data_IF_035202050798
#
_entry.id   IF_035202050798
#
_cell.length_a   1.000
_cell.length_b   1.000
_cell.length_c   1.000
_cell.angle_alpha   90.00
_cell.angle_beta   90.00
_cell.angle_gamma   90.00
#
_symmetry.space_group_name_H-M   'P 1'
#
loop_
_entity.id
_entity.type
_entity.pdbx_description
1 polymer ?
#
# COMPACT_ATOMS: atom_id res chain seq x y z
N UNK A 1 16.33 4.15 -24.09
CA UNK A 1 14.70 3.48 -23.25
C UNK A 1 15.03 3.83 -21.36
N UNK A 2 14.13 3.50 -20.88
CA UNK A 2 13.68 3.43 -19.54
C UNK A 2 14.29 1.69 -19.20
N UNK A 3 15.17 1.69 -17.71
CA UNK A 3 15.05 -0.03 -18.12
C UNK A 3 13.81 -0.51 -17.68
N UNK A 4 13.15 -1.71 -17.48
CA UNK A 4 11.80 -1.89 -17.55
C UNK A 4 11.27 -2.03 -15.81
N UNK A 5 12.35 -2.21 -15.14
CA UNK A 5 12.34 -2.31 -13.70
C UNK A 5 11.50 -1.13 -12.74
N UNK A 6 12.38 0.46 -13.80
CA UNK A 6 11.10 1.76 -13.66
C UNK A 6 10.39 2.07 -14.92
N UNK A 7 9.71 1.12 -15.18
CA UNK A 7 8.72 1.16 -16.28
C UNK A 7 7.02 1.66 -15.26
N UNK A 8 6.82 1.31 -14.00
CA UNK A 8 6.04 1.70 -12.84
C UNK A 8 7.02 2.18 -11.69
N UNK A 9 6.01 2.70 -10.97
CA UNK A 9 6.54 3.20 -9.50
C UNK A 9 6.54 1.19 -8.45
N UNK A 10 7.78 1.61 -7.63
CA UNK A 10 8.20 0.65 -7.00
C UNK A 10 8.75 1.28 -5.44
N UNK A 11 8.35 -0.39 -5.12
CA UNK A 11 8.78 -0.50 -3.65
C UNK A 11 9.78 -2.27 -3.75
N UNK A 12 10.24 -2.19 -4.18
CA UNK A 12 11.11 -3.65 -4.91
C UNK A 12 12.08 -3.95 -3.30
N UNK A 13 12.24 -2.65 -3.31
CA UNK A 13 13.31 -3.08 -2.17
C UNK A 13 12.84 -2.77 -0.66
N UNK A 14 12.16 -2.56 -0.22
CA UNK A 14 11.10 -2.95 1.01
C UNK A 14 10.69 -4.46 0.61
N UNK A 15 10.19 -5.10 -0.18
CA UNK A 15 9.93 -5.92 -0.56
C UNK A 15 11.05 -6.79 -0.66
N UNK A 16 12.17 -6.42 -1.39
CA UNK A 16 13.18 -7.67 -0.60
C UNK A 16 13.93 -7.65 0.69
N UNK A 17 13.57 -6.37 1.53
CA UNK A 17 14.14 -6.54 3.14
C UNK A 17 12.66 -7.40 3.50
N UNK A 18 11.53 -7.20 2.83
CA UNK A 18 10.49 -8.15 4.02
C UNK A 18 10.87 -9.54 3.55
N UNK A 19 11.27 -10.21 2.37
CA UNK A 19 11.89 -11.43 1.96
C UNK A 19 13.06 -11.75 2.94
N UNK A 20 13.91 -10.90 3.24
CA UNK A 20 14.69 -11.15 4.19
C UNK A 20 14.68 -11.55 5.78
N UNK A 21 13.85 -10.72 5.67
CA UNK A 21 13.43 -11.04 7.24
C UNK A 21 12.73 -12.11 7.52
N UNK A 22 12.77 -13.12 6.54
CA UNK A 22 12.03 -14.55 6.57
C UNK A 22 13.22 -15.33 6.47
N UNK A 23 13.91 -14.60 5.50
CA UNK A 23 15.13 -15.95 4.76
C UNK A 23 16.39 -15.14 4.91
N UNK A 24 16.74 -14.95 5.78
CA UNK A 24 17.83 -14.02 5.86
C UNK A 24 19.00 -15.07 4.83
N UNK A 25 19.87 -14.05 4.24
CA UNK A 25 20.56 -14.29 3.55
C UNK A 25 21.68 -13.46 3.34
N UNK A 26 23.05 -13.10 3.73
CA UNK A 26 23.58 -12.38 4.02
C UNK A 26 24.63 -11.89 2.90
N UNK A 27 25.09 -13.24 2.60
CA UNK A 27 26.18 -13.26 1.31
C UNK A 27 25.19 -12.41 -0.27
N UNK A 28 24.10 -12.85 -0.49
CA UNK A 28 23.41 -12.47 -0.93
C UNK A 28 23.41 -10.92 -1.16
N UNK A 29 22.61 -10.79 0.59
CA UNK A 29 22.45 -9.21 0.54
C UNK A 29 23.17 -8.38 0.27
N UNK A 30 24.37 -8.61 0.68
CA UNK A 30 25.72 -7.96 0.28
C UNK A 30 25.83 -7.32 -1.45
N UNK A 31 25.89 -8.62 -1.92
CA UNK A 31 26.02 -8.61 -3.28
C UNK A 31 25.17 -8.07 -4.07
N UNK A 32 23.61 -7.43 -3.78
CA UNK A 32 22.58 -7.48 -4.10
C UNK A 32 22.18 -5.61 -3.54
N UNK A 33 23.19 -5.26 -2.91
CA UNK A 33 23.05 -3.88 -2.16
C UNK A 33 23.28 -3.01 -3.00
N UNK A 34 24.13 -2.93 -3.67
CA UNK A 34 24.73 -1.94 -5.00
C UNK A 34 23.50 -1.70 -5.96
N UNK A 35 23.00 -2.92 -6.64
CA UNK A 35 21.53 -3.16 -7.29
C UNK A 35 20.61 -2.31 -6.83
N UNK A 36 20.07 -2.77 -5.50
CA UNK A 36 18.98 -2.15 -5.02
C UNK A 36 18.89 -0.13 -4.71
N UNK A 37 20.46 0.21 -4.24
CA UNK A 37 21.10 1.18 -4.19
C UNK A 37 20.96 2.02 -5.75
N UNK A 38 21.74 1.24 -6.65
CA UNK A 38 21.31 2.03 -8.13
C UNK A 38 19.39 1.95 -8.58
N UNK A 39 18.67 1.01 -8.40
CA UNK A 39 17.37 0.94 -8.72
C UNK A 39 16.53 2.32 -7.53
N UNK A 40 16.96 2.62 -6.23
CA UNK A 40 16.20 3.80 -5.88
C UNK A 40 17.02 5.07 -6.43
N UNK A 41 18.43 5.12 -7.07
CA UNK A 41 18.87 6.23 -7.28
C UNK A 41 18.32 6.37 -8.87
N UNK A 42 18.09 5.51 -9.72
CA UNK A 42 16.79 5.54 -10.66
C UNK A 42 15.41 6.41 -10.59
N UNK A 43 15.40 6.10 -9.34
CA UNK A 43 13.83 6.53 -9.20
C UNK A 43 14.00 8.05 -8.83
N UNK A 44 15.13 8.44 -7.69
CA UNK A 44 15.79 9.83 -7.34
C UNK A 44 15.79 10.53 -8.08
N UNK A 45 16.56 9.98 -9.49
CA UNK A 45 16.75 10.96 -11.11
C UNK A 45 15.43 11.04 -11.66
N UNK A 46 14.72 10.10 -12.27
CA UNK A 46 13.83 10.55 -12.94
C UNK A 46 12.39 10.74 -12.39
N UNK A 47 11.84 10.63 -11.62
CA UNK A 47 10.66 10.50 -10.53
C UNK A 47 10.75 11.35 -9.65
N UNK A 48 11.33 12.73 -9.23
CA UNK A 48 11.28 13.54 -8.65
C UNK A 48 10.99 15.26 -9.40
N UNK A 49 10.07 15.66 -8.61
CA UNK A 49 9.60 17.26 -8.93
C UNK A 49 11.51 18.06 -8.93
N UNK A 50 11.63 18.49 -9.95
CA UNK A 50 12.81 19.58 -10.19
C UNK A 50 12.87 21.24 -10.78
N UNK A 51 11.63 21.81 -9.43
CA UNK A 51 11.35 23.21 -9.31
C UNK A 51 11.88 23.87 -7.74
N UNK A 52 12.52 24.38 -7.60
CA UNK A 52 13.14 24.89 -6.65
C UNK A 52 12.49 24.98 -5.56
N UNK A 53 11.52 26.54 -6.73
CA UNK A 53 10.18 27.14 -5.87
C UNK A 53 8.84 26.76 -5.19
N UNK A 54 8.75 25.17 -6.05
CA UNK A 54 7.49 24.31 -5.71
C UNK A 54 7.15 24.41 -4.52
N UNK A 55 5.48 23.95 -3.63
CA UNK A 55 5.55 23.19 -2.93
C UNK A 55 5.80 21.52 -2.89
N UNK A 56 5.80 21.34 -4.12
CA UNK A 56 6.73 19.87 -3.82
C UNK A 56 8.11 19.57 -4.28
N UNK A 57 8.53 20.57 -4.64
CA UNK A 57 10.10 20.66 -4.87
C UNK A 57 10.69 20.31 -5.65
N UNK A 58 11.20 18.64 -5.25
CA UNK A 58 12.09 18.25 -4.05
C UNK A 58 11.02 17.14 -3.55
N UNK A 59 9.95 16.42 -4.21
CA UNK A 59 9.30 15.16 -3.89
C UNK A 59 8.75 14.57 -5.24
N UNK A 60 8.57 12.71 -4.85
CA UNK A 60 8.20 11.84 -5.53
C UNK A 60 6.95 12.37 -6.53
N UNK A 61 7.27 12.18 -7.97
CA UNK A 61 6.00 12.24 -9.26
C UNK A 61 6.01 11.07 -10.06
N UNK A 62 4.96 10.76 -10.52
CA UNK A 62 4.26 9.70 -11.28
C UNK A 62 3.13 9.82 -12.36
N UNK A 63 3.11 9.76 -13.05
CA UNK A 63 1.77 9.76 -14.33
C UNK A 63 1.34 8.79 -13.53
N UNK A 64 -0.32 9.04 -12.95
CA UNK A 64 -1.42 8.15 -12.20
C UNK A 64 -1.12 6.22 -13.47
N UNK A 65 -1.24 6.55 -14.48
CA UNK A 65 -0.95 5.46 -15.32
C UNK A 65 0.46 4.31 -15.61
N UNK A 66 1.58 5.20 -14.65
CA UNK A 66 2.82 4.71 -14.34
C UNK A 66 2.64 4.25 -13.01
N UNK A 67 2.09 4.62 -12.03
CA UNK A 67 1.49 4.21 -10.67
C UNK A 67 0.68 2.98 -10.76
N UNK A 68 0.27 2.55 -12.47
CA UNK A 68 -0.38 1.50 -12.10
C UNK A 68 -2.38 1.63 -12.02
N UNK A 69 -2.55 2.86 -11.81
CA UNK A 69 -3.28 3.74 -11.60
C UNK A 69 -4.23 4.25 -12.40
N UNK A 70 -4.19 4.16 -13.48
CA UNK A 70 -4.79 5.22 -14.63
C UNK A 70 -6.27 5.51 -14.18
N UNK A 71 -6.87 7.14 -15.09
CA UNK A 71 -7.81 7.55 -14.80
C UNK A 71 -7.98 7.93 -13.55
N UNK A 72 -7.38 8.24 -12.27
CA UNK A 72 -7.39 8.66 -11.30
C UNK A 72 -8.16 9.86 -10.97
N UNK A 73 -8.94 10.07 -10.05
CA UNK A 73 -9.42 11.20 -10.23
C UNK A 73 -8.77 12.58 -9.42
N UNK A 74 -7.30 12.16 -8.93
CA UNK A 74 -6.77 13.23 -8.51
C UNK A 74 -6.08 13.99 -10.01
N UNK A 75 -5.77 12.69 -10.52
CA UNK A 75 -5.35 13.32 -12.10
C UNK A 75 -6.73 14.02 -13.18
N UNK A 76 -7.67 13.98 -12.71
CA UNK A 76 -8.66 14.58 -13.25
C UNK A 76 -9.35 15.77 -12.22
N UNK A 77 -8.91 16.22 -11.54
CA UNK A 77 -9.45 17.17 -10.77
C UNK A 77 -8.05 18.16 -11.10
N UNK A 78 -6.84 17.66 -11.44
CA UNK A 78 -6.03 18.83 -11.88
C UNK A 78 -5.83 19.09 -13.44
N UNK A 79 -6.37 18.01 -13.89
CA UNK A 79 -6.32 18.66 -15.88
C UNK A 79 -7.84 19.34 -15.71
N UNK A 80 -8.75 19.25 -15.22
CA UNK A 80 -9.70 20.53 -15.35
C UNK A 80 -9.37 21.88 -14.58
N UNK A 81 -8.75 21.64 -13.72
CA UNK A 81 -7.75 23.07 -13.34
C UNK A 81 -7.04 23.82 -14.09
N UNK A 82 -6.53 23.16 -15.12
CA UNK A 82 -5.39 23.27 -16.26
C UNK A 82 -5.68 24.12 -17.27
N UNK A 83 -4.66 25.15 -17.63
CA UNK A 83 -5.43 25.96 -18.72
C UNK A 83 -4.24 25.76 -19.94
N UNK A 84 -4.32 26.00 -21.56
CA UNK A 84 -3.77 25.86 -22.22
C UNK A 84 -3.50 24.41 -23.06
N UNK A 85 -2.53 23.50 -23.14
CA UNK A 85 -3.13 22.16 -23.82
C UNK A 85 -4.52 21.30 -23.32
N UNK A 86 -4.61 21.71 -21.80
CA UNK A 86 -5.46 21.00 -21.07
C UNK A 86 -6.80 21.60 -20.44
N UNK A 87 -7.37 22.36 -21.45
CA UNK A 87 -8.22 23.13 -20.85
C UNK A 87 -9.33 23.12 -22.27
N UNK A 88 -8.99 21.61 -22.82
CA UNK A 88 -9.92 20.62 -23.46
C UNK A 88 -10.93 19.80 -22.18
N UNK A 89 -10.29 19.60 -21.28
CA UNK A 89 -10.57 18.85 -19.82
C UNK A 89 -11.68 19.96 -19.18
N UNK A 90 -12.87 19.40 -18.68
CA UNK A 90 -13.96 20.42 -18.36
C UNK A 90 -14.96 18.95 -17.43
N UNK A 91 -15.96 19.76 -16.66
CA UNK A 91 -16.69 19.14 -16.28
C UNK A 91 -17.70 18.53 -16.94
N UNK A 92 -17.94 18.31 -17.68
CA UNK A 92 -18.52 18.10 -19.27
C UNK A 92 -17.80 17.36 -20.15
N UNK A 93 -16.39 17.68 -20.29
CA UNK A 93 -15.87 17.03 -21.40
C UNK A 93 -14.68 15.62 -20.69
N UNK A 94 -14.62 15.96 -19.86
CA UNK A 94 -13.24 15.12 -18.72
C UNK A 94 -13.77 13.34 -18.91
N UNK A 95 -14.66 13.29 -18.92
CA UNK A 95 -15.57 11.31 -19.26
C UNK A 95 -15.20 11.28 -20.62
N UNK A 96 -15.16 11.98 -21.56
CA UNK A 96 -15.04 11.83 -23.03
C UNK A 96 -14.01 11.78 -23.72
N UNK A 97 -12.74 12.07 -22.68
CA UNK A 97 -11.35 12.29 -23.41
C UNK A 97 -10.39 11.91 -22.29
N UNK A 98 -11.00 11.36 -21.35
CA UNK A 98 -9.85 10.78 -20.23
C UNK A 98 -10.51 9.55 -19.48
N UNK A 99 -11.78 8.91 -19.22
CA UNK A 99 -12.11 7.96 -18.55
C UNK A 99 -12.29 6.68 -19.35
N UNK A 100 -10.80 5.84 -19.46
CA UNK A 100 -10.72 4.55 -20.12
C UNK A 100 -9.66 4.69 -21.41
N UNK A 101 -9.24 3.70 -21.65
CA UNK A 101 -8.07 3.57 -23.35
C UNK A 101 -8.94 4.27 -24.30
N UNK A 102 -10.72 3.81 -24.76
CA UNK A 102 -11.26 4.36 -25.69
C UNK A 102 -11.39 5.93 -26.15
N UNK A 103 -11.20 6.34 -24.85
CA UNK A 103 -11.44 8.36 -24.39
C UNK A 103 -10.23 8.58 -25.11
N UNK A 104 -8.90 8.14 -24.27
CA UNK A 104 -7.73 8.40 -24.53
C UNK A 104 -7.51 9.09 -26.24
N UNK A 105 -7.93 7.58 -27.22
CA UNK A 105 -8.20 7.82 -28.22
C UNK A 105 -8.90 9.02 -29.21
N UNK A 106 -10.10 9.73 -28.40
CA UNK A 106 -10.80 10.66 -28.93
C UNK A 106 -9.47 11.84 -28.63
N UNK A 107 -8.97 11.88 -27.42
CA UNK A 107 -8.21 13.22 -26.88
C UNK A 107 -6.94 13.52 -27.86
N UNK A 108 -6.29 12.25 -27.91
CA UNK A 108 -4.91 11.85 -29.63
C UNK A 108 -5.60 13.26 -30.65
N UNK A 109 -7.26 13.02 -31.30
CA UNK A 109 -7.64 13.37 -32.34
C UNK A 109 -8.12 15.43 -32.32
N UNK A 110 -8.06 15.65 -31.07
CA UNK A 110 -8.79 16.97 -30.69
C UNK A 110 -7.37 17.96 -31.25
N UNK A 111 -7.88 19.02 -31.41
CA UNK A 111 -7.08 20.08 -31.93
C UNK A 111 -6.26 20.58 -31.08
N UNK A 112 -6.06 20.48 -29.92
CA UNK A 112 -5.45 20.72 -28.39
C UNK A 112 -3.84 20.02 -28.45
N UNK A 113 -3.98 18.44 -28.88
CA UNK A 113 -2.90 17.23 -28.96
C UNK A 113 -2.71 17.38 -30.34
N UNK A 114 -3.12 17.95 -31.09
CA UNK A 114 -2.38 18.39 -32.33
C UNK A 114 -1.51 19.40 -32.36
N UNK A 115 -2.01 20.59 -31.32
CA UNK A 115 -1.00 21.52 -31.21
C UNK A 115 -0.10 21.44 -30.41
N UNK A 116 -0.46 20.71 -28.97
CA UNK A 116 0.23 20.32 -28.52
C UNK A 116 1.13 19.02 -28.43
N UNK A 117 1.50 18.02 -28.78
CA UNK A 117 1.96 16.99 -29.32
C UNK A 117 2.47 16.55 -27.93
N UNK A 118 3.87 17.26 -27.23
CA UNK A 118 4.34 17.01 -26.18
C UNK A 118 3.67 16.99 -24.86
N UNK A 119 1.85 17.70 -24.78
CA UNK A 119 1.48 17.49 -24.21
C UNK A 119 0.84 16.11 -23.86
N UNK A 120 0.79 15.52 -24.89
CA UNK A 120 -0.60 14.01 -24.82
C UNK A 120 0.29 12.70 -26.04
N UNK A 121 0.82 12.23 -24.64
CA UNK A 121 1.36 11.23 -25.17
C UNK A 121 0.29 9.75 -25.78
N UNK A 122 0.27 9.97 -27.39
CA UNK A 122 -0.90 8.89 -27.70
C UNK A 122 -3.02 9.54 -27.02
N UNK A 123 -2.25 10.92 -26.70
CA UNK A 123 -3.61 11.21 -25.64
C UNK A 123 -3.85 11.15 -24.60
N UNK A 124 -2.91 10.44 -24.12
CA UNK A 124 -2.63 10.56 -22.71
C UNK A 124 -2.06 11.32 -21.87
N UNK A 125 -2.43 12.76 -21.52
CA UNK A 125 -1.86 14.18 -20.86
C UNK A 125 -0.55 13.45 -20.05
N UNK A 126 0.66 14.44 -20.75
CA UNK A 126 2.00 14.23 -19.74
C UNK A 126 1.87 14.64 -18.25
N UNK A 127 1.23 14.74 -17.69
CA UNK A 127 0.64 15.19 -16.45
C UNK A 127 0.97 14.48 -15.25
N UNK A 128 2.06 14.75 -14.20
CA UNK A 128 2.43 14.09 -13.31
C UNK A 128 1.92 14.56 -11.93
N UNK A 129 1.78 13.57 -10.67
CA UNK A 129 1.39 14.14 -9.50
C UNK A 129 1.98 13.32 -8.42
N UNK A 130 2.11 14.27 -7.24
CA UNK A 130 2.44 13.82 -6.58
C UNK A 130 1.86 13.08 -5.44
N UNK A 131 1.49 12.04 -5.75
CA UNK A 131 0.69 10.80 -4.78
C UNK A 131 1.04 10.84 -3.60
N UNK A 132 0.28 10.11 -2.61
CA UNK A 132 0.68 9.40 -1.58
C UNK A 132 1.24 7.77 -1.60
N UNK A 133 1.28 7.24 -2.94
CA UNK A 133 1.50 5.74 -3.21
C UNK A 133 3.12 5.90 -3.31
N UNK A 134 3.26 6.51 -4.48
CA UNK A 134 4.68 6.99 -4.85
C UNK A 134 5.84 7.44 -4.20
N UNK A 135 5.05 8.69 -2.77
CA UNK A 135 5.99 8.98 -1.79
C UNK A 135 5.83 7.99 -0.79
N UNK A 136 5.24 6.95 -0.49
CA UNK A 136 4.95 6.05 0.71
C UNK A 136 5.96 4.93 0.01
N UNK A 137 5.77 4.62 -0.91
CA UNK A 137 6.67 3.00 -1.99
C UNK A 137 8.33 3.90 -1.85
N UNK A 138 8.67 5.25 -1.99
CA UNK A 138 10.06 5.72 -2.17
C UNK A 138 10.73 5.68 -0.68
N UNK A 139 9.69 6.15 0.49
CA UNK A 139 10.08 6.18 1.78
C UNK A 139 10.47 4.33 2.30
N UNK A 140 9.63 3.47 2.03
CA UNK A 140 9.94 1.88 1.83
C UNK A 140 11.01 1.60 1.79
N UNK A 141 11.60 1.87 0.02
CA UNK A 141 12.80 1.78 -0.33
C UNK A 141 13.93 1.91 0.57
N UNK A 142 13.46 3.71 0.75
CA UNK A 142 15.05 4.96 1.35
C UNK A 142 15.18 3.88 2.68
N UNK A 143 14.04 3.53 3.64
CA UNK A 143 14.15 2.92 4.83
C UNK A 143 14.63 1.22 4.55
N UNK A 144 14.28 0.75 4.02
CA UNK A 144 14.66 -0.56 3.63
C UNK A 144 16.68 -1.02 3.41
N UNK A 145 16.62 0.39 2.58
CA UNK A 145 18.18 0.74 2.48
C UNK A 145 18.66 0.89 3.98
N UNK A 146 18.48 1.77 4.44
CA UNK A 146 18.65 2.15 6.05
C UNK A 146 18.92 1.10 7.07
N UNK A 147 17.69 -0.21 6.86
CA UNK A 147 17.79 -1.31 7.71
C UNK A 147 18.71 -2.49 7.47
N UNK A 148 18.81 -2.46 5.96
CA UNK A 148 19.91 -4.01 5.24
C UNK A 148 21.47 -3.03 5.80
N UNK A 149 21.49 -1.66 5.49
CA UNK A 149 23.43 -1.23 6.00
C UNK A 149 23.55 -0.72 6.90
N UNK A 150 22.75 -1.03 7.85
CA UNK A 150 22.28 -1.01 9.31
C UNK A 150 22.93 -2.49 9.75
N UNK A 151 22.27 -2.99 8.96
CA UNK A 151 22.59 -5.19 9.46
C UNK A 151 24.38 -5.19 9.03
N UNK A 152 24.38 -4.69 7.95
CA UNK A 152 25.88 -4.70 7.12
C UNK A 152 27.04 -4.27 7.77
N UNK A 153 26.34 -3.08 8.78
CA UNK A 153 27.49 -1.99 9.67
C UNK A 153 27.70 -2.58 11.22
N UNK A 154 26.32 -3.51 11.57
CA UNK A 154 26.34 -4.99 12.87
C UNK A 154 26.99 -5.79 12.58
N UNK A 155 27.32 -6.65 11.61
CA UNK A 155 28.10 -7.94 10.81
C UNK A 155 29.83 -7.58 10.37
N UNK A 156 29.48 -6.71 9.44
CA UNK A 156 31.04 -6.10 9.33
C UNK A 156 30.88 -4.70 8.86
N UNK A 157 31.33 -4.18 10.01
CA UNK A 157 31.36 -2.38 10.34
C UNK A 157 32.58 -1.50 10.03
N UNK A 158 32.32 -0.74 8.98
CA UNK A 158 33.22 -0.23 8.02
C UNK A 158 32.29 1.32 7.72
N UNK A 159 33.49 2.16 7.89
CA UNK A 159 33.30 3.55 7.44
C UNK A 159 32.22 3.47 6.10
N UNK A 160 32.50 2.82 5.19
CA UNK A 160 31.32 2.82 4.34
C UNK A 160 29.89 2.63 4.58
N UNK A 161 30.18 1.62 5.14
CA UNK A 161 28.66 0.79 5.68
C UNK A 161 27.80 1.60 6.45
N UNK A 162 28.61 2.29 7.60
CA UNK A 162 28.23 3.29 8.33
C UNK A 162 27.43 4.41 7.70
N UNK A 163 28.20 4.79 6.80
CA UNK A 163 28.05 6.17 5.76
C UNK A 163 26.61 5.82 4.85
N UNK A 164 26.53 4.85 4.16
CA UNK A 164 25.30 4.10 3.87
C UNK A 164 24.22 4.04 4.72
N UNK A 165 24.43 3.51 5.87
CA UNK A 165 23.21 3.98 6.85
C UNK A 165 23.14 5.07 7.27
N UNK A 166 24.17 5.93 7.51
CA UNK A 166 23.55 7.50 8.11
C UNK A 166 22.58 8.70 6.42
N UNK A 167 23.58 7.88 5.77
CA UNK A 167 22.36 8.64 4.28
C UNK A 167 21.19 8.12 4.12
N UNK A 168 20.88 6.74 4.46
CA UNK A 168 19.55 6.34 4.18
C UNK A 168 19.12 6.93 4.79
N UNK A 169 18.98 7.25 6.22
CA UNK A 169 18.15 7.13 7.64
C UNK A 169 17.89 8.94 7.26
N UNK A 170 18.51 9.66 7.09
CA UNK A 170 18.41 11.22 6.98
C UNK A 170 17.47 11.17 5.26
N UNK A 171 17.85 10.20 4.16
CA UNK A 171 16.83 10.33 3.18
C UNK A 171 15.49 10.27 3.80
N UNK A 172 15.28 8.68 4.38
CA UNK A 172 13.99 8.74 4.80
C UNK A 172 13.13 9.64 5.64
N UNK A 173 14.01 10.02 6.23
CA UNK A 173 13.64 11.28 7.62
C UNK A 173 13.21 12.63 6.42
N UNK A 174 13.81 12.79 5.42
CA UNK A 174 13.19 13.86 4.62
C UNK A 174 12.40 13.67 3.95
N UNK A 175 12.44 12.12 3.32
CA UNK A 175 10.79 11.75 2.79
C UNK A 175 9.77 12.17 3.31
N UNK A 176 10.22 11.51 4.22
CA UNK A 176 8.94 10.95 5.75
C UNK A 176 8.14 12.59 6.00
N UNK A 177 9.39 13.58 6.41
CA UNK A 177 8.99 14.83 7.10
C UNK A 177 8.70 15.59 5.60
N UNK A 178 8.88 15.96 4.20
CA UNK A 178 8.36 16.41 3.30
C UNK A 178 7.00 16.30 2.94
N UNK A 179 6.66 14.57 2.87
CA UNK A 179 5.11 14.01 2.67
C UNK A 179 4.38 14.62 3.31
N UNK A 180 4.26 14.05 4.81
CA UNK A 180 3.44 14.52 5.71
C UNK A 180 3.28 15.88 5.78
N UNK A 181 3.74 16.92 5.71
CA UNK A 181 4.15 18.48 5.92
C UNK A 181 3.26 18.88 4.38
N UNK A 182 3.70 18.27 3.66
CA UNK A 182 2.62 18.69 2.10
C UNK A 182 1.62 18.18 1.52
N UNK A 183 1.43 16.22 1.83
CA UNK A 183 0.30 15.80 1.47
C UNK A 183 -1.09 15.86 2.00
N UNK A 184 -0.80 15.92 3.52
CA UNK A 184 -1.78 16.03 4.47
C UNK A 184 -2.70 17.51 4.61
N UNK A 185 -3.89 17.01 4.34
CA UNK A 185 -5.00 18.18 4.89
C UNK A 185 -5.19 17.93 6.26
N UNK A 186 -5.09 18.76 6.72
CA UNK A 186 -5.84 18.91 8.53
C UNK A 186 -7.56 19.52 8.40
N UNK A 187 -7.83 19.98 7.72
CA UNK A 187 -8.90 20.60 7.35
C UNK A 187 -10.32 19.06 7.32
N UNK A 188 -9.51 17.98 6.28
CA UNK A 188 -10.19 16.49 5.67
C UNK A 188 -9.81 15.67 5.85
N UNK A 189 -8.87 15.66 7.15
CA UNK A 189 -8.17 14.44 7.94
C UNK A 189 -7.98 13.52 6.73
N UNK A 190 -6.90 13.69 5.91
CA UNK A 190 -6.79 12.99 4.85
C UNK A 190 -5.35 13.25 3.93
N UNK A 191 -4.54 12.41 3.60
CA UNK A 191 -3.77 12.49 2.90
C UNK A 191 -4.19 12.54 1.00
N UNK A 192 -4.16 13.76 0.99
CA UNK A 192 -4.29 14.37 -0.84
C UNK A 192 -2.69 13.82 -1.52
N UNK A 193 -3.50 13.64 -2.86
CA UNK A 193 -2.72 13.86 -4.13
C UNK A 193 -2.30 15.78 -4.44
N UNK A 194 -1.15 16.04 -4.71
CA UNK A 194 -0.71 17.49 -5.62
C UNK A 194 -0.45 17.09 -6.66
N UNK A 195 -0.40 17.67 -7.78
CA UNK A 195 -0.14 17.90 -9.52
C UNK A 195 1.36 18.77 -9.23
N UNK A 196 2.14 17.77 -9.72
CA UNK A 196 4.04 18.28 -9.45
C UNK A 196 3.96 19.38 -10.16
N UNK A 197 4.95 20.25 -9.24
CA UNK A 197 5.10 21.97 -8.76
C UNK A 197 6.34 22.30 -10.37
N UNK A 198 6.60 20.93 -10.99
CA UNK A 198 7.85 20.83 -12.10
C UNK A 198 6.73 20.68 -13.70
N UNK A 199 6.00 19.97 -13.47
CA UNK A 199 4.89 20.26 -15.10
C UNK A 199 4.64 20.99 -16.01
N UNK A 200 5.27 20.40 -17.69
CA UNK A 200 5.54 21.02 -18.54
C UNK A 200 4.41 22.10 -18.89
N UNK A 201 3.53 21.45 -18.24
CA UNK A 201 1.87 21.45 -18.91
C UNK A 201 0.53 21.32 -18.12
N UNK A 202 0.05 22.60 -17.65
CA UNK A 202 -1.20 22.17 -16.96
C UNK A 202 -0.89 22.82 -15.29
N UNK A 203 -1.91 22.90 -14.22
CA UNK A 203 -1.67 23.53 -13.00
C UNK A 203 -0.52 22.76 -12.11
N UNK A 204 0.14 23.50 -11.63
CA UNK A 204 1.29 23.17 -10.85
C UNK A 204 1.08 23.43 -9.07
N UNK A 205 1.27 22.21 -8.27
CA UNK A 205 1.37 21.88 -7.05
C UNK A 205 -0.27 22.55 -6.58
N UNK A 206 -1.00 22.02 -7.57
CA UNK A 206 -2.66 21.88 -7.10
C UNK A 206 -2.78 20.71 -6.37
N UNK A 207 -3.86 20.99 -5.03
CA UNK A 207 -4.26 19.69 -4.14
C UNK A 207 -5.63 19.13 -4.65
N UNK A 208 -5.08 18.03 -5.09
CA UNK A 208 -6.92 17.71 -5.62
C UNK A 208 -7.13 16.91 -4.62
N UNK A 209 -8.44 17.70 -4.01
CA UNK A 209 -9.41 17.25 -2.91
C UNK A 209 -10.52 16.30 -3.25
N UNK A 210 -9.93 15.16 -3.37
CA UNK A 210 -10.67 13.72 -3.25
C UNK A 210 -9.75 12.58 -2.61
N UNK A 211 -10.71 12.53 -2.17
CA UNK A 211 -9.84 10.88 -0.68
C UNK A 211 -9.79 9.87 -1.99
N UNK A 212 -8.98 9.38 -2.18
CA UNK A 212 -8.44 8.23 -2.88
C UNK A 212 -7.62 7.66 -1.26
N UNK A 213 -7.89 5.91 -1.99
CA UNK A 213 -7.66 5.01 -1.13
C UNK A 213 -6.23 4.79 -1.12
N UNK A 214 -5.08 5.55 -1.79
CA UNK A 214 -3.53 5.32 -2.14
C UNK A 214 -3.61 6.27 -0.52
N UNK A 215 -4.21 7.29 0.10
CA UNK A 215 -3.80 8.14 1.22
C UNK A 215 -3.64 7.11 2.03
N UNK A 216 -3.90 5.98 1.95
CA UNK A 216 -3.92 5.12 3.23
C UNK A 216 -2.06 3.87 2.84
N UNK A 217 -1.96 4.32 1.73
CA UNK A 217 -0.49 3.89 1.84
C UNK A 217 0.83 4.18 2.30
N UNK A 218 0.92 5.54 3.16
CA UNK A 218 1.63 6.06 4.26
C UNK A 218 1.64 4.39 5.47
N UNK A 219 1.05 4.31 5.82
CA UNK A 219 0.92 2.90 7.29
C UNK A 219 1.26 1.64 6.52
N UNK A 220 0.92 1.62 5.32
CA UNK A 220 1.91 0.12 4.58
C UNK A 220 3.11 0.15 5.32
N UNK A 221 4.25 1.41 5.26
CA UNK A 221 5.32 1.62 5.13
C UNK A 221 5.80 1.87 6.73
N UNK A 222 4.86 2.03 7.52
CA UNK A 222 5.11 2.70 8.91
C UNK A 222 5.43 3.98 8.64
N UNK A 223 5.16 4.62 7.68
CA UNK A 223 5.68 6.14 7.75
C UNK A 223 5.26 7.07 8.99
N UNK A 224 3.79 6.80 9.32
CA UNK A 224 3.17 7.52 10.01
C UNK A 224 4.09 7.88 11.44
N UNK A 225 4.83 9.02 12.06
CA UNK A 225 5.34 9.13 13.29
C UNK A 225 4.34 8.76 14.39
N UNK A 226 4.41 7.69 15.70
CA UNK A 226 4.03 7.11 16.75
C UNK A 226 3.42 8.25 17.18
N UNK A 227 4.40 8.92 17.84
CA UNK A 227 3.80 10.37 18.60
C UNK A 227 3.08 10.82 18.27
N UNK A 228 3.15 10.91 16.42
CA UNK A 228 1.76 11.96 16.29
C UNK A 228 0.91 11.34 15.54
N UNK A 229 0.58 10.15 15.48
CA UNK A 229 -0.44 9.10 14.78
C UNK A 229 -1.80 9.89 15.28
N UNK A 230 -2.27 10.46 16.67
CA UNK A 230 -3.51 11.00 16.91
C UNK A 230 -3.79 11.83 15.82
N UNK A 231 -3.42 12.85 15.01
CA UNK A 231 -3.51 13.28 14.17
C UNK A 231 -3.93 13.12 12.94
N UNK A 232 -3.28 11.79 12.46
CA UNK A 232 -3.85 11.36 11.16
C UNK A 232 -4.82 9.76 11.40
N UNK A 233 -4.74 9.20 12.65
CA UNK A 233 -5.88 8.21 12.73
C UNK A 233 -7.38 8.58 12.14
N UNK A 234 -7.41 9.91 12.56
CA UNK A 234 -8.76 10.45 11.75
C UNK A 234 -9.18 9.86 10.40
N UNK A 235 -8.20 9.99 9.25
CA UNK A 235 -8.65 9.03 8.17
C UNK A 235 -8.87 7.78 8.16
N UNK A 236 -8.93 7.03 8.82
CA UNK A 236 -9.45 5.69 9.22
C UNK A 236 -11.25 5.62 9.33
N UNK A 237 -11.39 6.92 9.79
CA UNK A 237 -13.03 7.28 9.70
C UNK A 237 -13.25 7.13 8.48
N UNK A 238 -13.08 7.43 6.96
CA UNK A 238 -13.67 7.03 5.88
C UNK A 238 -13.35 5.90 5.34
N UNK A 239 -12.41 5.08 5.67
CA UNK A 239 -12.52 3.61 5.41
C UNK A 239 -13.84 2.88 5.99
N UNK A 240 -14.20 2.94 6.81
CA UNK A 240 -15.57 2.25 7.52
C UNK A 240 -16.75 2.96 6.89
N UNK A 241 -16.56 4.45 6.40
CA UNK A 241 -17.97 5.12 6.19
C UNK A 241 -18.01 4.81 4.72
N UNK A 242 -19.70 4.62 4.96
CA UNK A 242 -20.09 3.88 3.42
C UNK A 242 -20.43 5.50 2.54
N UNK A 243 -19.99 6.92 3.38
CA UNK A 243 -19.38 8.04 2.06
C UNK A 243 -18.57 8.02 1.90
N UNK A 244 -17.46 7.08 2.59
CA UNK A 244 -16.06 7.33 2.29
C UNK A 244 -15.59 5.99 0.98
N UNK A 245 -14.85 4.80 1.95
CA UNK A 245 -14.53 3.63 0.79
C UNK A 245 -15.04 2.42 1.63
N UNK A 246 -15.87 2.21 2.49
CA UNK A 246 -16.64 0.79 2.56
C UNK A 246 -18.08 0.88 1.67
N UNK A 247 -18.17 -0.47 0.94
CA UNK A 247 -19.24 -1.22 -0.03
C UNK A 247 -19.74 -2.25 0.38
N UNK A 248 -20.54 -2.44 0.04
CA UNK A 248 -21.11 -3.83 0.59
C UNK A 248 -20.53 -4.96 0.32
N UNK A 249 -19.97 -5.44 -1.22
CA UNK A 249 -19.28 -6.11 -1.74
C UNK A 249 -17.75 -6.14 -1.69
N UNK A 250 -17.46 -4.76 -1.15
CA UNK A 250 -15.73 -4.57 -0.80
C UNK A 250 -15.28 -3.24 -0.70
N UNK A 251 -13.86 -2.45 -0.68
CA UNK A 251 -13.69 -1.40 -1.01
C UNK A 251 -13.72 -0.38 -1.94
N UNK A 252 -13.76 1.02 -2.40
CA UNK A 252 -13.62 1.30 -3.49
C UNK A 252 -11.74 1.76 -3.41
N UNK A 253 -12.19 2.53 -4.41
CA UNK A 253 -10.71 3.19 -4.81
C UNK A 253 -10.60 4.59 -4.68
N UNK A 254 -11.69 4.98 -4.48
CA UNK A 254 -11.76 6.87 -4.55
C UNK A 254 -13.58 6.93 -3.59
N UNK A 255 -13.54 7.95 -2.69
CA UNK A 255 -14.17 7.98 -1.95
C UNK A 255 -15.52 8.46 -2.50
N UNK A 256 -16.77 7.29 -2.22
CA UNK A 256 -18.35 7.20 -2.51
C UNK A 256 -19.02 8.71 -2.88
N UNK A 257 -18.48 9.47 -1.74
CA UNK A 257 -18.97 10.94 -1.92
C UNK A 257 -18.96 12.18 -3.07
N UNK A 258 -17.78 11.75 -3.28
CA UNK A 258 -16.92 12.51 -4.37
C UNK A 258 -17.60 12.34 -5.42
N UNK A 259 -18.16 13.71 -6.31
CA UNK A 259 -19.55 13.69 -7.34
C UNK A 259 -18.79 13.25 -9.09
N UNK A 260 -17.33 12.80 -8.86
CA UNK A 260 -16.86 11.74 -10.16
C UNK A 260 -16.44 10.52 -9.85
N UNK A 261 -17.56 9.61 -8.46
CA UNK A 261 -16.95 8.38 -8.13
C UNK A 261 -17.68 7.99 -9.00
N UNK A 262 -17.17 6.56 -9.90
CA UNK A 262 -17.19 5.91 -10.62
C UNK A 262 -17.08 4.62 -10.55
N UNK A 263 -17.75 3.51 -9.68
CA UNK A 263 -16.99 2.24 -9.93
C UNK A 263 -17.36 1.69 -11.19
N UNK A 264 -18.32 1.78 -11.92
CA UNK A 264 -19.00 1.07 -13.33
C UNK A 264 -17.36 1.16 -14.38
N UNK A 265 -16.64 2.62 -14.10
CA UNK A 265 -15.99 2.49 -15.18
C UNK A 265 -14.48 1.73 -15.10
N UNK A 266 -14.01 1.40 -16.25
CA UNK A 266 -12.58 0.77 -16.17
C UNK A 266 -11.78 2.14 -15.53
N UNK A 267 -11.43 2.09 -14.75
CA UNK A 267 -10.80 3.54 -14.19
C UNK A 267 -10.68 2.68 -12.74
N UNK A 268 -9.54 3.84 -12.22
CA UNK A 268 -9.32 3.77 -10.72
C UNK A 268 -9.90 4.92 -10.01
N UNK A 269 -10.83 5.28 -10.15
CA UNK A 269 -12.18 6.52 -9.78
C UNK A 269 -13.28 5.82 -9.26
N UNK A 270 -13.28 4.82 -8.55
CA UNK A 270 -14.06 4.18 -7.45
C UNK A 270 -14.28 2.56 -7.48
N UNK A 271 -14.16 1.98 -8.65
CA UNK A 271 -14.10 0.74 -8.71
C UNK A 271 -12.87 -0.15 -7.59
N UNK A 272 -13.16 -1.30 -7.64
CA UNK A 272 -12.04 -2.25 -6.50
C UNK A 272 -11.42 -2.85 -7.54
N UNK A 273 -9.84 -3.10 -6.89
CA UNK A 273 -9.09 -3.53 -7.42
C UNK A 273 -8.08 -4.10 -6.34
N UNK A 274 -8.04 -5.73 -6.04
CA UNK A 274 -7.45 -6.23 -5.67
C UNK A 274 -6.03 -6.13 -5.24
N UNK A 275 -5.21 -5.43 -5.86
CA UNK A 275 -4.03 -4.80 -5.65
C UNK A 275 -3.89 -3.32 -4.10
N UNK A 276 -5.02 -2.90 -4.65
CA UNK A 276 -5.42 -1.70 -3.73
C UNK A 276 -5.97 -2.39 -2.38
N UNK A 277 -6.79 -3.52 -2.28
CA UNK A 277 -7.14 -4.19 -1.05
C UNK A 277 -6.05 -4.74 0.16
N UNK A 278 -4.99 -5.12 -0.99
CA UNK A 278 -3.92 -5.81 -0.35
C UNK A 278 -2.84 -4.54 0.83
N UNK A 279 -2.52 -3.45 -0.40
CA UNK A 279 -2.03 -2.36 0.34
C UNK A 279 -2.69 -1.96 1.47
N UNK A 280 -3.89 -1.77 1.33
CA UNK A 280 -5.44 -0.81 2.60
C UNK A 280 -5.07 -1.76 3.51
N UNK A 281 -5.21 -3.35 3.58
CA UNK A 281 -5.61 -3.79 4.49
C UNK A 281 -4.47 -4.01 5.53
N UNK A 282 -3.11 -4.42 5.00
CA UNK A 282 -1.53 -4.13 5.36
C UNK A 282 -1.60 -2.86 5.95
N UNK A 283 -1.56 -1.90 5.57
CA UNK A 283 -1.78 -0.31 5.69
C UNK A 283 -2.94 -0.30 7.11
N UNK A 284 -4.14 -1.26 7.36
CA UNK A 284 -4.83 -1.04 8.39
C UNK A 284 -4.40 -1.69 9.46
N UNK A 285 -3.56 -3.27 9.28
CA UNK A 285 -3.05 -4.41 10.12
C UNK A 285 -2.05 -3.55 11.12
N UNK A 286 -1.08 -2.91 10.23
CA UNK A 286 -0.02 -1.95 10.69
C UNK A 286 -0.68 -0.96 11.41
N UNK A 287 -1.41 -0.39 10.93
CA UNK A 287 -1.91 0.86 12.01
C UNK A 287 -2.61 0.54 13.67
N UNK A 288 -3.46 -1.01 13.33
CA UNK A 288 -3.77 -1.36 15.13
C UNK A 288 -2.30 -2.12 15.48
N UNK A 289 -1.35 -2.27 14.88
CA UNK A 289 -0.50 -3.17 15.52
C UNK A 289 0.33 -1.96 16.35
N UNK A 290 1.00 -1.14 15.61
CA UNK A 290 2.17 -0.10 15.48
C UNK A 290 2.22 0.91 15.83
N UNK A 291 0.40 1.25 16.02
CA UNK A 291 -0.34 2.99 16.29
C UNK A 291 -1.07 2.88 17.59
N UNK A 292 -1.88 1.93 17.56
CA UNK A 292 -3.12 1.69 18.26
C UNK A 292 -2.31 1.33 19.70
N UNK A 293 -2.78 2.14 20.87
CA UNK A 293 -2.31 2.00 21.99
C UNK A 293 -3.58 0.75 22.87
N UNK A 294 -4.72 0.68 22.56
CA UNK A 294 -5.65 -0.87 22.43
C UNK A 294 -6.51 -0.89 21.35
N UNK A 295 -6.44 -1.63 21.00
CA UNK A 295 -7.30 -2.55 19.74
C UNK A 295 -8.43 -2.97 20.02
N UNK A 296 -9.63 -2.42 19.71
CA UNK A 296 -11.06 -2.95 19.86
C UNK A 296 -11.42 -4.28 19.27
N UNK A 297 -12.68 -4.84 19.72
CA UNK A 297 -13.12 -5.45 18.74
C UNK A 297 -13.57 -4.95 17.83
N UNK A 298 -14.15 -4.01 17.49
CA UNK A 298 -14.89 -3.01 16.35
C UNK A 298 -13.32 -3.22 15.30
N UNK A 299 -12.58 -2.65 15.72
CA UNK A 299 -11.21 -2.37 14.83
C UNK A 299 -10.65 -3.83 13.87
N UNK A 300 -11.10 -4.87 15.11
CA UNK A 300 -11.29 -6.45 14.86
C UNK A 300 -11.91 -6.72 13.17
N UNK A 301 -13.61 -6.45 13.57
CA UNK A 301 -14.07 -6.80 13.33
C UNK A 301 -14.20 -5.92 11.80
N UNK A 302 -14.06 -4.89 11.63
CA UNK A 302 -13.76 -4.05 10.55
C UNK A 302 -13.02 -4.69 9.44
N UNK A 303 -11.59 -5.26 10.08
CA UNK A 303 -10.52 -5.91 9.44
C UNK A 303 -11.08 -7.12 8.55
N UNK A 304 -11.48 -7.87 9.71
CA UNK A 304 -12.49 -9.20 9.41
C UNK A 304 -13.24 -8.99 8.05
N UNK A 305 -13.90 -8.14 8.49
CA UNK A 305 -15.38 -8.27 7.15
C UNK A 305 -14.48 -7.59 6.18
N UNK A 306 -13.88 -6.65 6.04
CA UNK A 306 -13.19 -6.45 4.40
C UNK A 306 -12.52 -7.64 4.22
N UNK A 307 -11.81 -8.08 4.70
CA UNK A 307 -10.83 -9.23 4.05
C UNK A 307 -11.80 -10.71 3.63
N UNK A 308 -12.76 -11.09 4.67
CA UNK A 308 -14.03 -11.91 4.04
C UNK A 308 -14.87 -11.24 2.66
N UNK A 309 -15.00 -9.94 2.98
CA UNK A 309 -15.56 -9.83 1.19
C UNK A 309 -14.97 -9.85 0.58
N UNK A 310 -13.47 -9.89 -0.11
CA UNK A 310 -12.29 -9.88 -0.80
C UNK A 310 -12.50 -11.38 -1.12
N UNK A 311 -12.56 -12.16 0.91
CA UNK A 311 -12.44 -13.90 0.30
C UNK A 311 -13.56 -14.60 -0.55
N UNK A 312 -14.82 -13.35 -0.31
CA UNK A 312 -16.12 -14.36 -1.33
C UNK A 312 -16.02 -14.28 -2.82
N UNK A 313 -15.26 -13.04 -3.60
CA UNK A 313 -14.94 -13.01 -4.87
C UNK A 313 -14.18 -13.92 -5.54
N UNK A 314 -13.44 -14.60 -4.51
CA UNK A 314 -12.78 -15.27 -4.92
C UNK A 314 -13.51 -16.85 -5.66
N UNK A 315 -14.83 -16.58 -4.78
CA UNK A 315 -15.38 -18.07 -5.72
C UNK A 315 -15.00 -19.41 -4.15
N UNK A 316 -15.71 -20.07 -4.45
CA UNK A 316 -15.44 -21.28 -4.12
C UNK A 316 -15.53 -22.46 -4.75
N UNK A 317 -16.24 -22.36 -5.46
CA UNK A 317 -16.73 -24.15 -6.58
C UNK A 317 -15.78 -23.47 -7.53
N UNK A 318 -15.59 -22.39 -8.22
CA UNK A 318 -14.39 -22.15 -9.03
C UNK A 318 -13.10 -20.87 -8.54
N UNK A 319 -12.30 -21.37 -7.69
CA UNK A 319 -11.41 -19.94 -6.93
C UNK A 319 -11.08 -19.36 -8.47
N UNK A 320 -10.85 -18.20 -8.29
CA UNK A 320 -10.25 -17.08 -8.92
C UNK A 320 -9.14 -16.24 -8.17
N UNK A 321 -8.71 -15.36 -8.94
CA UNK A 321 -8.11 -13.89 -9.01
C UNK A 321 -8.23 -13.07 -10.13
N UNK A 322 -9.15 -11.91 -10.44
CA UNK A 322 -8.73 -10.60 -11.49
C UNK A 322 -8.67 -9.50 -10.87
N UNK A 323 -8.33 -8.84 -12.30
CA UNK A 323 -7.66 -7.49 -11.87
C UNK A 323 -8.30 -6.33 -11.18
N UNK A 324 -10.41 -6.64 -11.10
CA UNK A 324 -10.89 -5.58 -10.49
C UNK A 324 -12.63 -6.05 -9.89
N UNK A 325 -13.35 -5.88 -9.28
CA UNK A 325 -14.61 -5.96 -9.15
C UNK A 325 -15.62 -4.65 -9.26
N UNK A 326 -16.57 -4.70 -8.76
CA UNK A 326 -17.48 -3.87 -8.44
C UNK A 326 -17.99 -4.01 -7.09
N UNK A 327 -17.40 -2.91 -6.37
CA UNK A 327 -17.79 -2.70 -4.60
C UNK A 327 -19.32 -2.60 -4.12
N UNK A 328 -20.58 -2.00 -4.92
CA UNK A 328 -21.40 -2.08 -4.58
C UNK A 328 -21.71 -3.75 -4.58
N UNK A 329 -22.01 -4.60 -5.59
CA UNK A 329 -23.03 -5.75 -5.76
C UNK A 329 -22.17 -6.81 -6.41
N UNK A 330 -21.10 -6.50 -7.17
CA UNK A 330 -20.29 -7.44 -7.76
C UNK A 330 -20.15 -8.38 -7.20
N UNK A 331 -20.02 -10.17 -7.43
CA UNK A 331 -20.06 -11.10 -6.93
C UNK A 331 -18.93 -11.71 -7.34
N UNK A 332 -17.65 -11.25 -8.61
CA UNK A 332 -16.56 -12.14 -8.70
C UNK A 332 -16.03 -11.32 -9.10
N UNK A 333 -14.53 -11.22 -9.59
CA UNK A 333 -13.74 -10.58 -10.11
C UNK A 333 -13.86 -10.66 -11.30
N UNK A 334 -13.59 -9.51 -12.16
CA UNK A 334 -13.78 -8.92 -13.92
C UNK A 334 -12.36 -8.79 -13.99
N UNK A 335 -12.02 -8.66 -15.24
CA UNK A 335 -10.52 -8.45 -16.02
C UNK A 335 -10.15 -10.03 -16.38
N UNK A 336 -9.15 -10.50 -16.87
CA UNK A 336 -8.30 -11.30 -16.83
C UNK A 336 -8.25 -12.57 -15.67
N UNK A 337 -8.18 -13.75 -15.81
CA UNK A 337 -8.32 -14.81 -14.42
C UNK A 337 -6.88 -14.97 -14.00
N UNK A 338 -6.56 -15.25 -13.05
CA UNK A 338 -5.40 -15.75 -12.71
C UNK A 338 -4.70 -14.85 -12.48
N UNK A 339 -5.08 -13.51 -12.12
CA UNK A 339 -4.32 -11.81 -12.39
C UNK A 339 -3.26 -11.95 -11.12
N UNK A 340 -2.14 -12.38 -11.44
CA UNK A 340 -1.11 -12.03 -10.37
C UNK A 340 -1.03 -10.75 -10.18
N UNK A 341 -1.92 -9.58 -9.54
CA UNK A 341 -1.61 -7.87 -9.13
C UNK A 341 -2.48 -8.03 -8.15
N UNK A 342 -1.96 -8.89 -6.99
CA UNK A 342 -2.02 -8.92 -5.86
C UNK A 342 -1.53 -9.66 -4.71
N UNK A 343 -1.46 -9.24 -3.44
CA UNK A 343 -1.22 -10.19 -2.10
C UNK A 343 -3.04 -10.95 -1.72
N UNK A 344 -2.77 -12.15 -1.34
CA UNK A 344 -4.02 -12.45 -0.63
C UNK A 344 -3.34 -13.52 0.76
N UNK A 345 -1.99 -14.77 0.11
CA UNK A 345 -1.77 -15.12 1.48
C UNK A 345 -1.03 -14.24 2.54
N UNK A 346 -0.48 -13.38 2.29
CA UNK A 346 -0.05 -12.46 3.15
C UNK A 346 -1.26 -11.41 4.09
N UNK A 347 -2.09 -11.29 3.35
CA UNK A 347 -3.75 -10.85 4.27
C UNK A 347 -3.68 -11.78 5.30
N UNK A 348 -3.56 -12.96 4.76
CA UNK A 348 -4.03 -14.12 5.87
C UNK A 348 -3.56 -14.38 6.85
N UNK A 349 -1.97 -14.82 6.47
CA UNK A 349 -0.87 -15.22 7.62
C UNK A 349 0.24 -13.61 8.37
N UNK A 350 0.01 -12.47 7.63
CA UNK A 350 1.25 -11.82 8.28
C UNK A 350 -0.28 -10.47 8.94
N UNK A 351 -1.14 -10.39 8.15
CA UNK A 351 -2.09 -9.16 8.52
C UNK A 351 -3.36 -9.76 9.61
N UNK A 352 -4.24 -10.96 9.47
CA UNK A 352 -5.02 -11.91 10.24
C UNK A 352 -4.42 -12.38 10.79
N UNK A 353 -3.20 -13.35 10.51
CA UNK A 353 -3.16 -14.60 12.28
C UNK A 353 -2.10 -13.65 12.55
N UNK A 354 -1.18 -12.86 12.19
CA UNK A 354 -0.16 -11.96 12.63
C UNK A 354 1.27 -11.87 12.96
N UNK A 355 1.20 -13.06 12.14
CA UNK A 355 2.93 -13.57 11.24
C UNK A 355 3.76 -12.32 11.36
N UNK A 356 4.44 -11.31 12.35
CA UNK A 356 4.98 -10.43 12.07
C UNK A 356 6.88 -10.82 12.19
N UNK A 357 7.29 -10.69 11.01
CA UNK A 357 8.69 -11.41 10.70
C UNK A 357 10.05 -10.11 11.27
N UNK A 358 10.96 -10.49 11.56
CA UNK A 358 12.37 -9.71 11.47
C UNK A 358 13.46 -10.11 11.03
N UNK A 359 14.38 -9.02 11.12
CA UNK A 359 16.02 -9.57 11.33
C UNK A 359 16.55 -10.05 12.69
N UNK A 360 15.94 -10.20 13.30
CA UNK A 360 16.40 -11.07 14.45
C UNK A 360 16.35 -12.26 14.31
N UNK A 361 16.71 -13.38 15.60
CA UNK A 361 16.26 -14.53 16.15
C UNK A 361 14.79 -15.06 16.41
N UNK A 362 14.06 -13.81 16.23
CA UNK A 362 12.83 -13.85 16.83
C UNK A 362 11.41 -13.35 15.60
N UNK A 363 10.36 -13.87 15.87
CA UNK A 363 9.57 -13.07 15.43
C UNK A 363 8.34 -13.24 16.06
N UNK A 364 7.13 -12.17 16.19
CA UNK A 364 5.78 -12.19 16.75
C UNK A 364 4.87 -12.23 16.28
N UNK A 365 3.68 -13.36 16.98
CA UNK A 365 2.03 -13.00 17.01
C UNK A 365 1.24 -12.56 17.25
N UNK A 366 0.69 -11.69 16.65
CA UNK A 366 -1.10 -10.88 16.84
C UNK A 366 -1.56 -11.01 16.09
N UNK A 367 -3.15 -11.94 16.85
CA UNK A 367 -4.12 -12.06 15.52
C UNK A 367 -5.09 -10.73 15.64
N UNK A 368 -5.54 -10.63 15.14
CA UNK A 368 -6.53 -9.52 14.56
C UNK A 368 -8.18 -10.24 14.16
N UNK A 369 -7.97 -11.16 14.33
CA UNK A 369 -9.20 -12.34 14.56
C UNK A 369 -9.99 -11.88 15.52
N UNK A 370 -11.64 -11.67 15.09
CA UNK A 370 -12.48 -11.21 16.30
C UNK A 370 -12.38 -12.57 16.93
N UNK A 371 -13.49 -12.23 18.57
CA UNK A 371 -13.77 -13.03 19.09
C UNK A 371 -15.09 -13.99 18.43
N UNK A 372 -14.70 -15.67 18.49
CA UNK A 372 -15.96 -16.13 17.93
C UNK A 372 -16.17 -16.45 16.48
N UNK A 373 -15.27 -15.97 15.38
CA UNK A 373 -15.27 -15.90 14.08
C UNK A 373 -14.15 -17.19 13.32
N UNK A 374 -13.67 -17.50 14.45
CA UNK A 374 -12.74 -18.84 14.38
C UNK A 374 -12.52 -19.64 15.48
N UNK A 375 -13.19 -21.09 15.60
CA UNK A 375 -13.06 -21.86 16.80
C UNK A 375 -11.78 -22.40 16.45
N UNK A 376 -10.85 -22.66 15.21
CA UNK A 376 -10.01 -22.53 15.54
C UNK A 376 -9.25 -22.32 14.09
N UNK A 377 -8.03 -22.29 13.96
CA UNK A 377 -6.89 -22.27 12.75
C UNK A 377 -5.64 -23.29 12.95
N UNK A 378 -5.12 -23.35 12.06
CA UNK A 378 -4.07 -24.13 11.69
C UNK A 378 -3.00 -23.42 11.03
N UNK A 379 -2.03 -22.83 11.19
CA UNK A 379 -0.64 -22.16 10.30
C UNK A 379 0.53 -23.03 10.32
N UNK A 380 0.86 -23.86 9.61
CA UNK A 380 2.02 -24.70 10.18
C UNK A 380 2.84 -24.78 8.86
N UNK A 381 4.08 -25.94 9.10
CA UNK A 381 5.16 -25.74 8.42
C UNK A 381 5.76 -24.58 7.56
N UNK A 382 5.70 -23.41 8.06
CA UNK A 382 6.42 -22.41 7.95
C UNK A 382 7.85 -22.41 8.10
N UNK A 383 8.26 -22.06 7.19
CA UNK A 383 10.19 -21.81 6.90
C UNK A 383 10.23 -20.70 7.19
N UNK A 384 10.59 -20.54 8.29
CA UNK A 384 11.61 -19.03 8.62
C UNK A 384 12.71 -19.37 9.72
N UNK A 385 13.74 -18.53 8.95
CA UNK A 385 15.44 -18.33 9.72
C UNK A 385 15.77 -20.15 9.47
N UNK A 386 15.48 -20.87 8.86
CA UNK A 386 15.65 -22.42 9.15
C UNK A 386 14.91 -23.04 10.08
N UNK A 387 14.06 -22.35 10.67
CA UNK A 387 13.23 -23.14 11.66
C UNK A 387 11.75 -23.44 10.65
N UNK A 388 11.36 -24.90 11.17
CA UNK A 388 9.85 -24.86 11.15
C UNK A 388 8.98 -24.44 12.20
N UNK A 389 7.92 -23.49 12.01
CA UNK A 389 7.17 -22.88 13.04
C UNK A 389 5.47 -23.20 12.35
N UNK A 390 5.02 -23.52 13.69
CA UNK A 390 3.80 -24.32 13.58
C UNK A 390 2.60 -23.36 15.14
N UNK A 391 1.54 -22.33 14.12
CA UNK A 391 0.89 -22.06 14.97
C UNK A 391 -1.27 -22.76 15.14
N UNK A 392 -1.24 -22.76 16.18
CA UNK A 392 -2.15 -23.14 16.08
C UNK A 392 -2.97 -22.66 17.69
N UNK A 393 -4.63 -22.03 17.12
CA UNK A 393 -5.25 -21.74 17.92
C UNK A 393 -6.80 -22.60 17.48
N UNK A 394 -7.38 -23.07 19.25
CA UNK A 394 -8.25 -23.81 19.40
C UNK A 394 -8.78 -23.78 20.08
N UNK A 395 -10.66 -22.75 20.48
CA UNK A 395 -11.26 -22.44 21.12
C UNK A 395 -11.66 -23.75 22.25
N UNK A 396 -12.25 -24.75 21.81
CA UNK A 396 -11.77 -25.85 22.60
C UNK A 396 -11.48 -27.44 22.61
N UNK A 397 -10.71 -27.78 22.76
CA UNK A 397 -9.59 -29.00 22.55
C UNK A 397 -10.37 -30.51 22.83
N UNK A 398 -11.34 -30.34 23.89
CA UNK A 398 -11.68 -31.43 24.10
C UNK A 398 -13.14 -31.14 24.10
N UNK A 399 -13.92 -32.06 22.66
CA UNK A 399 -15.10 -31.74 22.88
C UNK A 399 -15.94 -32.49 24.05
N UNK A 400 -15.79 -33.44 24.97
CA UNK A 400 -16.41 -34.34 25.82
C UNK A 400 -16.01 -32.97 27.56
N UNK A 401 -15.30 -31.96 27.01
CA UNK A 401 -15.35 -31.20 28.39
C UNK A 401 -15.83 -30.20 27.93
N UNK A 402 -16.98 -29.33 29.30
CA UNK A 402 -17.07 -27.59 28.93
C UNK A 402 -16.15 -27.18 28.50
N UNK A 403 -16.95 -25.93 27.63
CA UNK A 403 -15.66 -24.64 26.88
C UNK A 403 -14.91 -24.13 27.89
N UNK A 404 -14.22 -23.59 27.58
CA UNK A 404 -13.05 -22.49 27.70
C UNK A 404 -11.67 -23.33 27.88
N UNK A 405 -11.48 -24.06 26.57
CA UNK A 405 -10.17 -24.92 26.83
C UNK A 405 -9.51 -23.94 26.11
N UNK A 406 -9.41 -23.08 25.52
CA UNK A 406 -8.88 -21.96 24.67
C UNK A 406 -7.73 -21.72 24.87
N UNK A 407 -6.97 -22.00 23.83
CA UNK A 407 -5.37 -22.30 23.57
C UNK A 407 -4.56 -21.29 22.46
N UNK A 408 -3.99 -20.67 22.30
CA UNK A 408 -3.19 -20.11 21.17
C UNK A 408 -1.78 -21.46 21.63
N UNK A 409 -0.74 -21.71 20.25
CA UNK A 409 0.17 -22.18 21.10
C UNK A 409 1.04 -21.78 19.60
N UNK A 410 2.15 -22.42 19.52
CA UNK A 410 3.22 -21.79 19.12
C UNK A 410 4.55 -22.70 19.30
N UNK A 411 5.08 -23.60 18.10
CA UNK A 411 5.74 -24.17 17.93
C UNK A 411 7.45 -24.11 17.48
N UNK A 412 8.67 -24.06 17.83
CA UNK A 412 9.66 -23.71 16.81
C UNK A 412 10.60 -25.32 16.75
N UNK A 413 10.70 -26.35 15.84
CA UNK A 413 10.96 -27.33 15.22
C UNK A 413 10.38 -28.20 15.77
N UNK A 414 9.28 -28.64 16.30
CA UNK A 414 8.33 -29.56 16.91
C UNK A 414 8.46 -28.90 18.59
N UNK A 415 8.95 -28.01 19.12
CA UNK A 415 8.89 -27.49 20.64
C UNK A 415 8.04 -26.23 20.86
N UNK A 416 7.39 -26.61 21.69
CA UNK A 416 6.44 -25.34 22.09
C UNK A 416 6.89 -24.67 22.77
N UNK A 417 6.92 -22.92 22.15
CA UNK A 417 7.61 -22.19 22.61
C UNK A 417 6.63 -20.98 23.40
N UNK A 418 5.52 -21.07 23.01
CA UNK A 418 4.89 -20.05 23.55
C UNK A 418 3.24 -20.98 23.20
N UNK A 419 2.60 -20.02 24.53
CA UNK A 419 0.98 -20.28 24.79
C UNK A 419 0.44 -19.04 25.28
N UNK A 420 -1.01 -19.19 25.03
CA UNK A 420 -2.01 -18.03 25.76
C UNK A 420 -3.15 -18.47 25.37
N UNK A 421 -4.07 -18.37 26.17
CA UNK A 421 -5.33 -18.81 26.72
C UNK A 421 -6.49 -17.44 25.96
N UNK A 422 -5.97 -16.48 25.34
CA UNK A 422 -7.00 -15.39 24.84
C UNK A 422 -5.79 -15.38 23.31
N UNK A 423 -7.15 -15.73 22.53
CA UNK A 423 -6.12 -15.36 20.92
C UNK A 423 -5.89 -13.75 20.43
N UNK A 424 -6.40 -12.36 21.63
CA UNK A 424 -5.77 -11.31 21.07
C UNK A 424 -4.93 -10.85 21.45
N UNK A 425 -4.01 -11.79 21.91
CA UNK A 425 -2.25 -11.21 22.85
C UNK A 425 -1.32 -10.93 21.73
N UNK A 426 -0.59 -10.36 21.75
CA UNK A 426 0.85 -10.02 21.29
C UNK A 426 1.92 -11.03 22.00
N UNK A 427 2.68 -11.71 21.50
CA UNK A 427 3.45 -12.95 21.76
C UNK A 427 4.78 -12.78 21.08
N UNK A 428 6.00 -12.10 21.85
CA UNK A 428 7.21 -11.96 21.25
C UNK A 428 7.75 -13.63 21.43
N UNK A 429 8.57 -14.29 20.22
CA UNK A 429 8.85 -15.78 20.47
C UNK A 429 10.27 -15.83 19.80
N UNK A 430 11.31 -16.19 20.63
CA UNK A 430 12.56 -16.12 20.38
C UNK A 430 12.73 -17.67 20.06
N UNK A 431 13.68 -18.14 18.62
CA UNK A 431 13.82 -19.12 17.93
C UNK A 431 15.09 -19.78 18.71
N UNK A 432 15.77 -19.63 19.65
CA UNK A 432 17.12 -20.38 20.68
C UNK A 432 16.36 -21.07 21.99
#
# INVERSE_FOLDING_TARGET
SRPESVHFSSWMVDGIESFLKIHPDQAWTQKMLPAMENHQYLLDSLFTVKNPDAKTNGMYKILDLYDGMEFSLSAVLGLIESKGPYAIYTDSTWRDLYLGWGTTEKAANTTAAKDFPLAFTKGYPDFYLVRPSVGSYSFGNTNALYNLYRQEEQHHPSIKNKAKADYYKFRSQEIQRKFLRTLWNADDGFFYTLTAGDNAYGVRDYEARVRESVGYTPWYFNMIPREDNKMYEVAWAMFTSEKGFNNHKGMTTAERQHPYYNEQAYAWNGRGWPFQNSVVYKAYSNYLRNYKNQITAQDKETLYEQIMKLTRLHGYAHPNIGEWYIPSDGEQFGGQNDYFHSTYPDIIIADLIGFEASHHNSFQVQPLIPAGKMDYFYLGNLAYHGKTIDIVWKEDWDQNKPGKQSMLCIWVDHVLKASSKDLGVKIDVNLD
#
